data_IF_269511137638
#
_entry.id   IF_269511137638
#
_cell.length_a   1.000
_cell.length_b   1.000
_cell.length_c   1.000
_cell.angle_alpha   90.00
_cell.angle_beta   90.00
_cell.angle_gamma   90.00
#
_symmetry.space_group_name_H-M   'P 1'
#
loop_
_entity.id
_entity.type
_entity.pdbx_description
1 polymer ?
#
# COMPACT_ATOMS: atom_id res chain seq x y z
N UNK A 1 -3.86 -16.38 -3.31
CA UNK A 1 -4.38 -14.98 -4.30
C UNK A 1 -3.42 -14.32 -3.19
N UNK A 2 -2.94 -13.18 -3.68
CA UNK A 2 -2.46 -11.61 -3.13
C UNK A 2 -3.47 -10.68 -3.69
N UNK A 3 -3.20 -9.74 -2.66
CA UNK A 3 -3.81 -8.76 -2.79
C UNK A 3 -2.47 -7.45 -2.98
N UNK A 4 -2.54 -6.93 -3.80
CA UNK A 4 -1.79 -5.36 -3.86
C UNK A 4 -2.86 -4.26 -3.91
N UNK A 5 -2.73 -3.55 -2.64
CA UNK A 5 -3.40 -2.10 -2.79
C UNK A 5 -2.10 -0.83 -3.10
N UNK A 6 -2.47 0.03 -3.56
CA UNK A 6 -1.38 0.82 -4.40
C UNK A 6 -1.14 0.40 -5.26
N UNK A 7 -1.10 -0.61 -6.29
CA UNK A 7 -0.34 -1.39 -7.06
C UNK A 7 -0.28 -0.68 -8.29
N UNK A 8 -0.42 0.74 -8.66
CA UNK A 8 -0.50 1.80 -9.79
C UNK A 8 0.52 2.75 -9.09
N UNK A 9 1.22 2.39 -7.93
CA UNK A 9 2.07 3.39 -7.45
C UNK A 9 3.53 2.97 -7.57
N UNK A 10 4.61 3.64 -7.03
CA UNK A 10 6.31 3.46 -7.34
C UNK A 10 6.44 2.13 -6.74
N UNK A 11 6.11 2.03 -5.64
CA UNK A 11 6.18 0.56 -4.89
C UNK A 11 5.51 -0.59 -5.07
N UNK A 12 3.94 -0.59 -5.30
CA UNK A 12 3.41 -1.43 -5.77
C UNK A 12 3.58 -1.96 -7.20
N UNK A 13 3.44 -1.06 -8.16
CA UNK A 13 3.75 -1.40 -9.74
C UNK A 13 4.85 -2.64 -9.62
N UNK A 14 6.55 -2.21 -9.10
CA UNK A 14 8.01 -3.01 -9.11
C UNK A 14 7.38 -4.34 -7.97
N UNK A 15 6.51 -4.07 -7.37
CA UNK A 15 5.61 -5.78 -6.07
C UNK A 15 5.51 -6.26 -7.30
N UNK A 16 4.47 -5.74 -7.75
CA UNK A 16 3.79 -6.68 -9.28
C UNK A 16 4.93 -7.75 -9.65
N UNK A 17 5.84 -7.01 -10.39
CA UNK A 17 6.94 -7.48 -11.59
C UNK A 17 7.50 -8.92 -10.60
N UNK A 18 7.65 -8.24 -9.15
CA UNK A 18 8.76 -9.47 -8.69
C UNK A 18 7.58 -10.32 -8.00
N UNK A 19 6.34 -10.40 -7.41
CA UNK A 19 5.66 -11.59 -7.39
C UNK A 19 5.26 -12.15 -8.17
N UNK A 20 4.86 -12.02 -9.96
CA UNK A 20 4.46 -12.26 -10.74
C UNK A 20 5.74 -13.42 -11.44
N UNK A 21 7.18 -13.04 -11.06
CA UNK A 21 7.90 -13.32 -11.21
C UNK A 21 8.17 -14.77 -10.57
N UNK A 22 7.87 -14.68 -9.10
CA UNK A 22 8.04 -15.90 -8.11
C UNK A 22 6.62 -16.77 -8.43
N UNK A 23 5.88 -16.74 -9.34
CA UNK A 23 4.42 -16.97 -10.15
C UNK A 23 3.52 -17.51 -9.34
N UNK A 24 3.61 -15.94 -8.46
CA UNK A 24 2.14 -15.92 -7.37
C UNK A 24 0.76 -15.06 -7.97
N UNK A 25 0.01 -15.78 -7.92
CA UNK A 25 -1.46 -14.94 -8.11
C UNK A 25 -1.41 -14.08 -7.62
N UNK A 26 -1.77 -13.05 -8.63
CA UNK A 26 -1.52 -11.52 -7.76
C UNK A 26 -2.95 -10.76 -8.11
N UNK A 27 -3.87 -10.48 -7.58
CA UNK A 27 -5.06 -9.11 -7.47
C UNK A 27 -4.26 -7.83 -7.02
N UNK A 28 -4.24 -6.92 -8.36
CA UNK A 28 -3.97 -5.14 -8.09
C UNK A 28 -4.93 -4.54 -8.07
N UNK A 29 -5.72 -3.92 -6.83
CA UNK A 29 -6.62 -2.76 -6.81
C UNK A 29 -5.66 -1.46 -7.57
N UNK A 30 -6.94 -0.94 -8.38
CA UNK A 30 -6.78 0.15 -8.80
C UNK A 30 -7.70 1.27 -8.84
N UNK A 31 -7.22 2.18 -8.57
CA UNK A 31 -8.75 3.69 -9.12
C UNK A 31 -8.85 4.25 -10.32
N UNK A 32 -7.81 4.10 -10.98
CA UNK A 32 -8.09 4.96 -12.54
C UNK A 32 -7.37 4.68 -13.76
N UNK A 33 -8.14 3.38 -14.64
CA UNK A 33 -7.42 3.17 -16.02
C UNK A 33 -6.08 3.59 -15.91
N UNK A 34 -6.53 5.03 -16.41
CA UNK A 34 -4.84 5.64 -16.76
C UNK A 34 -3.69 5.40 -15.88
N UNK A 35 -3.86 4.86 -15.04
CA UNK A 35 -2.56 4.82 -14.14
C UNK A 35 -1.76 2.99 -14.44
N UNK A 36 -3.11 2.23 -15.03
CA UNK A 36 -2.05 1.52 -15.46
C UNK A 36 -1.23 1.24 -16.59
N UNK A 37 -1.42 1.73 -17.39
CA UNK A 37 -0.57 1.99 -18.88
C UNK A 37 1.06 2.15 -17.90
N UNK A 38 0.95 3.27 -17.21
CA UNK A 38 2.28 3.22 -16.36
C UNK A 38 3.07 1.88 -15.59
N UNK A 39 2.30 1.28 -15.13
CA UNK A 39 1.82 -0.28 -14.19
C UNK A 39 3.16 -0.92 -15.81
N UNK A 40 2.64 -1.16 -17.00
CA UNK A 40 3.05 -1.75 -17.90
C UNK A 40 4.07 -1.44 -18.02
N UNK A 41 4.15 -0.05 -18.64
CA UNK A 41 6.21 0.74 -18.48
C UNK A 41 7.13 -0.03 -17.40
N UNK A 42 6.32 -0.28 -16.39
CA UNK A 42 7.35 -0.40 -15.02
C UNK A 42 7.66 -1.98 -15.72
N UNK A 43 6.89 -3.24 -16.17
CA UNK A 43 7.26 -4.54 -16.35
C UNK A 43 7.83 -4.53 -17.88
N UNK A 44 8.15 -3.82 -18.46
CA UNK A 44 8.57 -2.95 -19.80
C UNK A 44 9.94 -2.73 -19.93
N UNK A 45 10.36 -2.15 -18.47
CA UNK A 45 11.63 -1.49 -17.76
C UNK A 45 12.74 -2.80 -17.50
N UNK A 46 12.08 -4.10 -16.79
CA UNK A 46 12.28 -5.30 -16.55
C UNK A 46 12.01 -6.31 -17.45
N UNK A 47 11.92 -6.29 -18.62
CA UNK A 47 11.85 -7.47 -19.70
C UNK A 47 10.67 -8.33 -19.17
N UNK A 48 9.73 -8.11 -18.60
CA UNK A 48 8.97 -8.71 -18.33
C UNK A 48 6.99 -8.35 -18.50
N UNK A 49 7.39 -8.09 -19.73
CA UNK A 49 5.68 -7.91 -20.41
C UNK A 49 4.92 -8.42 -20.76
N UNK A 50 5.11 -9.96 -20.60
CA UNK A 50 4.53 -10.94 -20.44
C UNK A 50 3.69 -11.48 -19.39
N UNK A 51 4.21 -11.12 -18.32
CA UNK A 51 3.50 -10.92 -17.21
C UNK A 51 2.45 -10.41 -16.60
N UNK A 52 2.60 -8.78 -17.20
CA UNK A 52 1.98 -8.00 -17.43
C UNK A 52 0.22 -8.25 -17.03
N UNK A 53 0.09 -9.41 -18.24
CA UNK A 53 -1.58 -9.85 -18.83
C UNK A 53 -1.82 -10.99 -17.33
N UNK A 54 -1.19 -11.47 -16.82
CA UNK A 54 -1.48 -12.07 -15.71
C UNK A 54 -1.99 -11.31 -14.48
N UNK A 55 -2.03 -10.22 -14.75
CA UNK A 55 -2.62 -9.20 -13.49
C UNK A 55 -4.10 -9.29 -13.09
N UNK A 56 -4.65 -10.22 -11.95
CA UNK A 56 -6.47 -9.91 -12.08
C UNK A 56 -6.43 -8.30 -11.58
N UNK A 57 -6.70 -6.87 -12.33
CA UNK A 57 -7.01 -5.97 -11.98
C UNK A 57 -8.85 -5.76 -11.24
N UNK A 58 -8.74 -5.33 -10.30
CA UNK A 58 -10.02 -5.20 -9.51
C UNK A 58 -9.69 -3.45 -9.31
N UNK A 59 -11.54 -2.40 -9.73
CA UNK A 59 -10.96 -1.44 -9.72
C UNK A 59 -11.93 -1.38 -8.36
N UNK A 60 -11.26 -0.02 -7.45
CA UNK A 60 -11.75 0.16 -5.80
C UNK A 60 -11.06 1.36 -5.68
N UNK A 61 -11.40 1.71 -4.10
CA UNK A 61 -10.34 2.54 -3.56
C UNK A 61 -10.43 1.86 -1.78
N UNK A 62 -9.43 2.25 -1.52
CA UNK A 62 -9.27 1.87 0.37
C UNK A 62 -10.45 2.70 1.08
N UNK A 63 -10.87 3.68 0.44
CA UNK A 63 -11.94 4.69 1.66
C UNK A 63 -13.24 3.96 1.16
N UNK A 64 -13.72 2.96 0.32
CA UNK A 64 -14.86 2.75 -0.09
C UNK A 64 -14.63 1.31 0.44
N UNK A 65 -15.46 1.00 1.04
CA UNK A 65 -15.57 -0.75 1.75
C UNK A 65 -16.30 -1.60 0.65
N UNK A 66 -17.44 -1.12 0.29
CA UNK A 66 -17.70 -2.37 -0.75
C UNK A 66 -16.97 -2.66 -1.97
N UNK A 67 -16.22 -1.73 -1.92
CA UNK A 67 -15.16 -1.82 -3.17
C UNK A 67 -13.69 -2.70 -2.83
N UNK A 68 -13.59 -2.40 -1.56
CA UNK A 68 -12.51 -3.06 -0.72
C UNK A 68 -13.10 -4.70 -0.97
N UNK A 69 -14.21 -5.08 0.11
CA UNK A 69 -14.76 -6.50 -0.12
C UNK A 69 -15.06 -6.97 -0.89
N UNK A 70 -14.92 -6.46 -2.54
CA UNK A 70 -15.04 -6.97 -3.56
C UNK A 70 -13.38 -7.73 -4.21
N UNK A 71 -12.70 -6.31 -3.73
CA UNK A 71 -11.43 -7.13 -3.89
C UNK A 71 -10.63 -8.22 -2.96
N UNK A 72 -11.14 -7.87 -1.51
CA UNK A 72 -10.46 -9.33 -1.05
C UNK A 72 -11.34 -10.33 -0.83
N UNK A 73 -12.18 -10.66 -1.80
CA UNK A 73 -12.78 -12.17 -2.37
C UNK A 73 -11.65 -12.95 -2.49
N UNK A 74 -11.38 -14.32 -2.12
CA UNK A 74 -10.21 -15.05 -2.47
C UNK A 74 -8.87 -14.79 -1.80
N UNK A 75 -8.82 -13.85 -1.15
CA UNK A 75 -7.27 -13.53 -1.15
C UNK A 75 -7.19 -14.02 0.64
N UNK A 76 -5.43 -14.27 0.25
CA UNK A 76 -4.50 -14.62 1.81
C UNK A 76 -3.83 -14.05 2.15
N UNK A 77 -3.42 -13.11 1.31
CA UNK A 77 -2.13 -11.88 2.05
C UNK A 77 -2.44 -10.74 0.82
N UNK A 78 -2.26 -9.68 2.11
CA UNK A 78 -2.07 -8.24 1.32
C UNK A 78 -0.86 -7.55 1.54
N UNK A 79 -0.48 -7.22 0.20
CA UNK A 79 0.73 -5.61 0.21
C UNK A 79 -0.13 -4.25 0.58
N UNK A 80 -0.45 -3.86 1.47
CA UNK A 80 -0.98 -2.80 1.41
C UNK A 80 0.23 -1.31 1.29
N UNK A 81 0.68 -0.97 0.21
CA UNK A 81 1.35 0.00 -0.54
C UNK A 81 0.43 1.36 -0.95
N UNK A 82 -0.73 1.37 -0.91
CA UNK A 82 -1.46 2.52 -0.97
C UNK A 82 -1.48 3.62 0.35
N UNK A 83 -0.82 4.74 -0.16
CA UNK A 83 -0.69 6.28 0.59
C UNK A 83 -0.57 7.33 -0.49
N UNK A 84 -1.26 8.30 -0.06
CA UNK A 84 -1.12 9.90 -0.32
C UNK A 84 -0.24 10.56 -0.02
N UNK A 85 1.03 11.14 -0.43
CA UNK A 85 2.18 11.96 -0.09
C UNK A 85 1.78 13.58 -0.56
N UNK A 86 1.70 14.32 0.68
CA UNK A 86 1.40 15.70 0.12
C UNK A 86 2.44 16.67 1.21
N UNK A 87 2.72 17.54 0.55
CA UNK A 87 3.49 18.64 1.95
C UNK A 87 2.66 20.14 1.68
N UNK A 88 1.69 19.78 0.85
CA UNK A 88 0.79 20.68 1.26
C UNK A 88 -0.52 20.21 2.14
N UNK A 89 0.14 22.11 2.58
CA UNK A 89 -1.74 21.96 4.31
C UNK A 89 -2.72 21.58 3.47
N UNK A 90 -3.50 22.10 2.57
CA UNK A 90 -4.39 21.76 2.03
C UNK A 90 -4.82 20.65 1.98
N UNK A 91 -3.98 19.67 1.54
CA UNK A 91 -3.93 17.92 1.55
C UNK A 91 -4.79 17.57 2.97
N UNK A 92 -4.16 18.06 4.22
CA UNK A 92 -4.57 17.59 5.29
C UNK A 92 -5.47 15.78 5.48
N UNK A 93 -6.69 16.88 5.08
CA UNK A 93 -8.29 16.65 4.96
C UNK A 93 -8.16 14.99 4.39
N UNK A 94 -7.18 15.25 3.39
CA UNK A 94 -7.34 14.19 2.05
C UNK A 94 -6.16 12.79 2.74
N UNK A 95 -4.80 13.73 3.38
CA UNK A 95 -4.37 12.34 3.84
C UNK A 95 -4.77 11.68 4.82
N UNK A 96 -5.06 12.49 6.13
CA UNK A 96 -6.18 12.18 7.23
C UNK A 96 -7.19 10.67 6.74
N UNK A 97 -7.72 11.24 5.60
CA UNK A 97 -8.76 10.28 5.10
C UNK A 97 -8.13 8.83 4.18
N UNK A 98 -7.27 9.35 3.40
CA UNK A 98 -6.22 7.97 2.97
C UNK A 98 -5.67 7.19 3.81
N UNK A 99 -4.16 7.90 5.05
CA UNK A 99 -3.29 7.40 4.80
C UNK A 99 -4.04 6.87 6.52
N UNK A 100 -5.00 7.50 7.37
CA UNK A 100 -5.44 6.83 8.58
C UNK A 100 -6.84 5.98 8.17
N UNK A 101 -7.87 6.16 7.80
CA UNK A 101 -9.28 6.10 7.52
C UNK A 101 -9.02 4.64 6.76
N UNK A 102 -8.42 4.66 5.37
CA UNK A 102 -8.40 3.57 3.87
C UNK A 102 -7.33 2.79 4.42
N UNK A 103 -6.58 2.88 5.21
CA UNK A 103 -5.33 1.59 6.06
C UNK A 103 -6.42 1.41 7.05
N UNK A 104 -7.19 1.96 8.09
CA UNK A 104 -7.55 1.13 9.25
C UNK A 104 -9.31 0.46 8.15
N UNK A 105 -9.32 0.96 7.04
CA UNK A 105 -10.93 0.01 6.21
C UNK A 105 -9.76 -1.32 5.98
N UNK A 106 -8.23 -1.16 5.61
CA UNK A 106 -7.77 -2.55 4.63
C UNK A 106 -7.31 -3.36 5.84
N UNK A 107 -6.79 -2.87 7.30
CA UNK A 107 -6.92 -3.81 8.60
C UNK A 107 -7.97 -4.41 8.65
N UNK A 108 -8.98 -3.32 8.88
CA UNK A 108 -10.48 -4.39 8.95
C UNK A 108 -11.22 -5.89 8.12
N UNK A 109 -10.85 -5.13 6.83
CA UNK A 109 -11.52 -6.25 5.69
C UNK A 109 -10.07 -7.48 6.18
N UNK A 110 -8.74 -7.26 6.13
CA UNK A 110 -7.90 -8.22 6.87
C UNK A 110 -8.67 -9.08 7.52
N UNK A 111 -9.05 -8.57 9.26
CA UNK A 111 -9.26 -9.19 10.11
C UNK A 111 -10.71 -10.22 9.06
N UNK A 112 -11.84 -9.22 8.82
CA UNK A 112 -12.91 -10.08 8.54
C UNK A 112 -12.97 -11.18 7.83
N UNK A 113 -12.17 -11.14 6.66
CA UNK A 113 -12.07 -11.90 5.54
C UNK A 113 -10.81 -13.15 6.06
N UNK A 114 -10.47 -12.91 7.28
CA UNK A 114 -9.28 -14.31 7.78
C UNK A 114 -7.58 -14.28 6.83
N UNK A 115 -7.32 -13.11 6.76
CA UNK A 115 -6.29 -12.76 5.74
C UNK A 115 -4.81 -13.41 6.88
N UNK A 116 -4.27 -13.93 5.90
CA UNK A 116 -3.06 -14.50 7.25
C UNK A 116 -1.96 -13.92 7.49
N UNK A 117 -1.60 -12.73 6.49
CA UNK A 117 -0.71 -11.75 6.87
C UNK A 117 -0.98 -10.58 5.83
N UNK A 118 -0.85 -9.52 6.66
CA UNK A 118 -0.24 -8.30 5.76
C UNK A 118 0.59 -7.76 6.22
N UNK A 119 1.29 -7.11 4.82
CA UNK A 119 2.57 -6.55 4.99
C UNK A 119 2.15 -4.81 4.75
N UNK A 120 2.25 -3.50 5.37
CA UNK A 120 2.04 -2.60 5.40
C UNK A 120 3.39 -1.54 5.02
N UNK A 121 3.30 -1.03 3.87
CA UNK A 121 4.75 -0.20 3.65
C UNK A 121 4.38 1.09 4.23
N UNK A 122 4.95 1.42 5.38
CA UNK A 122 5.25 2.46 6.49
C UNK A 122 6.39 3.29 5.80
N UNK A 123 6.10 4.92 7.03
CA UNK A 123 7.67 5.62 6.54
C UNK A 123 8.45 5.78 7.69
N UNK A 124 9.70 5.86 7.38
CA UNK A 124 10.92 6.51 8.43
C UNK A 124 9.58 7.80 9.28
N UNK A 125 8.85 8.19 8.79
CA UNK A 125 8.13 9.35 10.06
C UNK A 125 7.31 8.48 10.50
N UNK A 126 6.80 7.14 10.56
CA UNK A 126 6.27 6.62 11.61
C UNK A 126 7.03 6.34 12.94
N UNK A 127 8.25 6.23 12.78
CA UNK A 127 9.17 5.80 13.69
C UNK A 127 10.10 7.09 14.74
N UNK A 128 9.64 7.44 15.80
CA UNK A 128 9.95 8.28 16.49
C UNK A 128 11.19 9.36 16.54
N UNK A 129 11.50 10.25 17.05
CA UNK A 129 12.82 10.70 17.59
C UNK A 129 13.93 9.73 18.58
N UNK A 130 15.13 9.83 18.37
CA UNK A 130 15.99 9.19 19.34
C UNK A 130 15.93 10.24 20.31
N UNK A 131 15.69 9.25 21.62
CA UNK A 131 15.99 9.71 23.18
C UNK A 131 17.46 10.54 22.72
N UNK A 132 17.36 11.37 24.34
CA UNK A 132 18.23 12.16 24.31
C UNK A 132 19.61 11.84 24.13
N UNK A 133 19.98 10.94 24.73
CA UNK A 133 21.45 9.61 24.66
C UNK A 133 21.28 8.75 23.57
N UNK A 134 19.68 8.54 22.54
CA UNK A 134 20.20 7.42 21.33
C UNK A 134 20.76 8.24 19.89
N UNK A 135 21.84 7.73 19.13
CA UNK A 135 22.29 7.81 17.86
C UNK A 135 21.68 7.28 16.72
N UNK A 136 20.88 6.75 16.91
CA UNK A 136 19.96 5.60 16.11
C UNK A 136 18.93 5.24 16.20
N UNK A 137 17.85 5.64 14.99
CA UNK A 137 16.62 4.67 15.01
C UNK A 137 16.20 3.79 14.82
N UNK A 138 15.62 3.06 15.55
CA UNK A 138 15.48 0.78 15.56
C UNK A 138 13.82 1.35 15.30
N UNK A 139 13.86 -0.44 14.69
CA UNK A 139 12.73 -0.73 15.32
C UNK A 139 11.60 -0.80 17.13
N UNK A 140 12.96 -0.93 17.50
CA UNK A 140 12.24 -0.59 19.38
C UNK A 140 12.09 1.08 19.91
N UNK A 141 12.50 1.93 18.72
CA UNK A 141 12.34 2.91 19.33
C UNK A 141 10.93 3.33 19.31
N UNK A 142 10.40 4.32 20.90
CA UNK A 142 8.60 4.02 20.86
C UNK A 142 8.41 5.45 20.15
N UNK A 143 7.42 5.75 19.66
CA UNK A 143 6.80 6.71 18.77
C UNK A 143 6.28 7.96 20.22
N UNK A 144 6.50 8.79 19.96
CA UNK A 144 5.80 9.78 20.67
C UNK A 144 5.11 10.90 20.27
N UNK A 145 3.88 10.93 20.37
CA UNK A 145 2.69 11.82 19.93
C UNK A 145 2.92 13.20 19.80
N UNK A 146 3.56 13.53 21.23
CA UNK A 146 3.67 14.98 21.64
C UNK A 146 4.93 15.86 20.76
N UNK A 147 5.93 14.81 20.25
CA UNK A 147 6.95 15.16 19.62
C UNK A 147 6.74 15.79 18.28
N UNK A 148 5.56 15.82 17.73
CA UNK A 148 5.24 15.86 15.92
C UNK A 148 4.97 17.28 16.12
N UNK A 149 5.57 17.86 16.99
CA UNK A 149 5.25 19.58 16.33
C UNK A 149 6.44 20.03 16.03
N UNK A 150 7.33 19.78 14.75
CA UNK A 150 8.09 20.39 14.25
C UNK A 150 7.57 20.89 13.21
N UNK A 151 7.42 22.32 12.94
CA UNK A 151 7.27 23.50 12.08
C UNK A 151 7.47 23.05 10.55
#
# INVERSE_FOLDING_TARGET
MILVTGATGLVGSHLLVQLLQENEEVKALFRSEKQIEKVKNVFAFYNQTALFDKINWVKGDITDIPSLEIAFENITHVYHCAALISFDPSDEDELRKINIEGTANVVNCCIDFGIKKLCHVSSIAALGNPKEHETTITEETEWNPEELHSD
#
